data_IF_605016310417
#
_entry.id   IF_605016310417
#
_cell.length_a   1.000
_cell.length_b   1.000
_cell.length_c   1.000
_cell.angle_alpha   90.00
_cell.angle_beta   90.00
_cell.angle_gamma   90.00
#
_symmetry.space_group_name_H-M   'P 1'
#
loop_
_entity.id
_entity.type
_entity.pdbx_description
1 polymer ?
#
# COMPACT_ATOMS: atom_id res chain seq x y z
N UNK A 1 16.99 -1.63 -17.61
CA UNK A 1 17.39 -0.91 -16.61
C UNK A 1 18.80 -0.53 -15.89
N UNK A 2 19.27 0.57 -15.91
CA UNK A 2 20.87 0.68 -15.01
C UNK A 2 21.28 0.66 -13.93
N UNK A 3 22.10 0.23 -13.40
CA UNK A 3 22.60 0.27 -11.86
C UNK A 3 22.01 1.30 -11.37
N UNK A 4 22.25 2.60 -11.62
CA UNK A 4 21.76 3.78 -11.42
C UNK A 4 20.08 3.79 -11.14
N UNK A 5 19.36 3.55 -11.91
CA UNK A 5 17.87 3.35 -12.15
C UNK A 5 17.75 2.09 -10.61
N UNK A 6 18.52 1.28 -10.98
CA UNK A 6 18.17 -0.11 -10.03
C UNK A 6 18.11 0.63 -8.62
N UNK A 7 19.30 1.57 -8.03
CA UNK A 7 19.31 2.26 -6.77
C UNK A 7 18.31 3.14 -6.43
N UNK A 8 17.74 3.66 -7.51
CA UNK A 8 16.45 5.06 -7.39
C UNK A 8 15.53 4.23 -6.84
N UNK A 9 15.35 3.24 -7.40
CA UNK A 9 13.69 2.57 -7.37
C UNK A 9 13.77 1.56 -6.73
N UNK A 10 14.59 0.94 -5.92
CA UNK A 10 15.09 0.28 -4.35
C UNK A 10 15.04 1.49 -3.35
N UNK A 11 15.32 2.48 -3.11
CA UNK A 11 15.37 3.77 -2.50
C UNK A 11 14.08 3.95 -2.14
N UNK A 12 13.49 4.74 -3.29
CA UNK A 12 12.02 4.78 -3.34
C UNK A 12 11.19 3.83 -2.46
N UNK A 13 11.41 2.40 -3.00
CA UNK A 13 10.59 1.39 -2.69
C UNK A 13 10.52 1.44 -1.12
N UNK A 14 11.99 0.95 -0.48
CA UNK A 14 12.35 1.14 0.75
C UNK A 14 11.83 2.78 1.71
N UNK A 15 11.96 3.81 1.38
CA UNK A 15 11.35 5.32 2.04
C UNK A 15 9.55 4.99 1.92
N UNK A 16 9.20 4.20 0.65
CA UNK A 16 7.69 3.94 1.23
C UNK A 16 7.26 3.36 2.50
N UNK A 17 7.77 1.56 2.11
CA UNK A 17 7.73 0.61 3.45
C UNK A 17 8.17 1.47 4.78
N UNK A 18 9.34 2.00 5.06
CA UNK A 18 9.20 2.64 6.41
C UNK A 18 8.52 3.52 6.29
N UNK A 19 7.80 4.45 5.82
CA UNK A 19 6.80 5.54 6.10
C UNK A 19 5.37 4.90 6.14
N UNK A 20 5.02 3.63 5.43
CA UNK A 20 4.27 2.77 5.40
C UNK A 20 3.67 2.13 6.78
N UNK A 21 4.77 1.60 7.15
CA UNK A 21 5.67 0.71 8.82
C UNK A 21 4.77 1.58 9.57
N UNK A 22 5.32 2.95 10.08
CA UNK A 22 5.07 4.04 10.80
C UNK A 22 3.45 4.21 10.66
N UNK A 23 3.06 4.33 9.37
CA UNK A 23 1.48 4.34 9.53
C UNK A 23 0.70 3.43 10.27
N UNK A 24 1.18 2.51 9.86
CA UNK A 24 0.37 0.84 9.84
C UNK A 24 0.57 1.01 11.73
N UNK A 25 1.36 1.50 11.91
CA UNK A 25 1.67 0.80 13.94
C UNK A 25 0.50 1.99 14.23
N UNK A 26 0.87 3.38 14.21
CA UNK A 26 -0.11 4.05 14.63
C UNK A 26 -1.66 4.25 14.20
N UNK A 27 -2.06 3.34 13.30
CA UNK A 27 -3.36 2.91 12.57
C UNK A 27 -3.22 2.16 13.48
N UNK A 28 -2.92 1.01 13.58
CA UNK A 28 -3.28 -0.08 14.85
C UNK A 28 -3.13 0.06 16.28
N UNK A 29 -2.96 1.19 17.10
CA UNK A 29 -2.91 1.48 18.03
C UNK A 29 -4.39 2.12 18.34
N UNK A 30 -4.61 3.05 17.00
CA UNK A 30 -5.91 3.48 16.77
C UNK A 30 -7.03 2.95 17.17
N UNK A 31 -7.15 1.74 16.31
CA UNK A 31 -8.17 0.82 16.19
C UNK A 31 -8.59 -0.11 17.20
N UNK A 32 -8.09 -0.06 18.54
CA UNK A 32 -8.13 -0.75 19.38
C UNK A 32 -9.69 -0.49 19.82
N UNK A 33 -9.91 -1.87 20.35
CA UNK A 33 -11.61 -2.05 20.44
C UNK A 33 -12.65 -1.35 21.48
N UNK A 34 -13.51 -0.70 20.96
CA UNK A 34 -13.99 0.36 21.76
C UNK A 34 -15.15 -0.99 22.60
N UNK A 35 -14.43 -0.45 24.13
CA UNK A 35 -15.22 -1.49 25.16
C UNK A 35 -16.41 -1.15 25.03
N UNK A 36 -17.69 -1.66 25.31
CA UNK A 36 -19.02 -2.24 25.28
C UNK A 36 -19.65 -1.31 27.10
N UNK A 37 -18.70 -1.36 27.33
CA UNK A 37 -18.95 -0.88 29.11
C UNK A 37 -19.13 0.32 28.52
N UNK A 38 -19.00 0.94 27.74
CA UNK A 38 -19.04 2.79 27.83
C UNK A 38 -20.48 3.24 27.39
N UNK A 39 -21.15 3.82 28.57
CA UNK A 39 -22.43 4.13 28.24
C UNK A 39 -23.10 4.80 27.21
N UNK A 40 -22.45 4.54 25.80
CA UNK A 40 -22.56 5.35 24.61
C UNK A 40 -24.07 5.43 24.28
N UNK A 41 -24.58 6.17 24.11
CA UNK A 41 -26.25 6.00 23.86
C UNK A 41 -26.24 5.52 22.49
N UNK A 42 -27.52 5.10 22.24
CA UNK A 42 -27.68 3.49 20.69
C UNK A 42 -27.08 4.24 19.47
N UNK A 43 -27.29 5.48 19.39
CA UNK A 43 -26.94 6.29 17.91
C UNK A 43 -25.17 6.22 18.07
N UNK A 44 -24.66 6.93 18.72
CA UNK A 44 -23.20 7.01 18.85
C UNK A 44 -22.38 6.00 18.91
N UNK A 45 -23.19 4.43 19.45
CA UNK A 45 -22.78 3.15 19.65
C UNK A 45 -22.71 2.85 17.99
N UNK A 46 -23.69 3.43 17.17
CA UNK A 46 -23.51 2.81 15.38
C UNK A 46 -22.65 3.35 15.11
N UNK A 47 -22.63 4.96 14.95
CA UNK A 47 -21.38 5.37 14.49
C UNK A 47 -20.20 5.11 14.82
N UNK A 48 -19.93 4.76 16.20
CA UNK A 48 -18.26 4.21 16.67
C UNK A 48 -18.32 2.91 16.07
N UNK A 49 -19.39 2.03 16.00
CA UNK A 49 -19.14 0.45 14.91
C UNK A 49 -18.70 0.91 13.99
N UNK A 50 -19.09 2.33 12.93
CA UNK A 50 -18.78 2.40 11.44
C UNK A 50 -17.39 3.42 11.42
N UNK A 51 -17.00 4.23 12.49
CA UNK A 51 -15.99 4.20 12.17
C UNK A 51 -15.05 3.79 12.48
N UNK A 52 -15.34 2.35 13.87
CA UNK A 52 -13.98 1.53 13.93
C UNK A 52 -13.63 0.48 12.51
N UNK A 53 -15.30 0.41 11.52
CA UNK A 53 -15.03 -0.55 9.86
C UNK A 53 -14.22 0.16 9.11
N UNK A 54 -14.68 1.56 9.40
CA UNK A 54 -13.74 2.43 8.16
C UNK A 54 -12.26 2.63 8.64
N UNK A 55 -11.75 2.01 10.22
CA UNK A 55 -10.54 2.52 10.39
C UNK A 55 -9.85 1.08 10.18
N UNK A 56 -10.64 0.16 10.53
CA UNK A 56 -9.81 -1.80 10.11
C UNK A 56 -9.85 -1.82 8.73
N UNK A 57 -10.55 -1.16 7.62
CA UNK A 57 -10.62 -0.65 6.21
C UNK A 57 -9.66 -0.70 5.60
N UNK A 58 -9.03 0.64 6.61
CA UNK A 58 -8.21 1.79 5.56
C UNK A 58 -6.78 1.01 6.11
N UNK A 59 -6.68 0.33 7.85
CA UNK A 59 -5.54 -0.50 8.17
C UNK A 59 -5.15 -1.85 7.29
N UNK A 60 -6.05 -2.63 6.72
CA UNK A 60 -5.69 -3.37 6.17
C UNK A 60 -5.52 -2.79 4.91
N UNK A 61 -5.93 -2.13 4.05
CA UNK A 61 -5.72 -1.27 2.72
C UNK A 61 -4.25 -1.49 2.55
N UNK A 62 -3.57 -0.38 3.93
CA UNK A 62 -2.28 0.09 3.94
C UNK A 62 -1.63 -1.36 3.96
N UNK A 63 -1.60 -2.37 4.93
CA UNK A 63 -0.58 -3.66 5.11
C UNK A 63 -0.71 -4.50 3.80
N UNK A 64 -2.15 -4.75 2.55
CA UNK A 64 -1.77 -4.68 1.54
C UNK A 64 -0.81 -4.05 0.46
N UNK A 65 -1.05 -3.11 0.28
CA UNK A 65 0.29 -1.55 -0.12
C UNK A 65 1.48 -2.20 0.12
N UNK A 66 1.58 -2.30 1.51
CA UNK A 66 2.75 -2.36 2.27
C UNK A 66 3.61 -3.97 1.57
N UNK A 67 2.84 -4.87 1.96
CA UNK A 67 2.94 -6.56 0.65
C UNK A 67 3.67 -6.16 -0.37
N UNK A 68 2.60 -5.19 -1.42
CA UNK A 68 2.92 -5.38 -3.02
C UNK A 68 4.17 -4.67 -3.48
N UNK A 69 4.76 -3.73 -2.32
CA UNK A 69 5.76 -2.78 -2.52
C UNK A 69 6.80 -3.83 -1.62
N UNK A 70 7.01 -4.84 -0.97
CA UNK A 70 7.87 -5.79 -0.70
C UNK A 70 7.75 -6.61 -1.76
N UNK A 71 6.96 -6.93 -2.35
CA UNK A 71 6.88 -7.81 -3.56
C UNK A 71 7.73 -7.06 -4.66
N UNK A 72 7.53 -5.87 -4.84
CA UNK A 72 8.32 -4.76 -6.09
C UNK A 72 9.52 -4.98 -5.59
N UNK A 73 9.96 -4.85 -4.36
CA UNK A 73 11.38 -4.53 -3.74
C UNK A 73 12.04 -6.10 -4.02
N UNK A 74 11.15 -7.81 -4.36
CA UNK A 74 11.49 -8.90 -5.30
C UNK A 74 11.57 -8.27 -6.27
N UNK A 75 11.01 -8.27 -6.82
CA UNK A 75 10.67 -8.30 -8.39
C UNK A 75 11.75 -7.44 -8.89
N UNK A 76 12.05 -6.37 -8.94
CA UNK A 76 14.05 -5.41 -8.84
C UNK A 76 14.89 -5.81 -8.71
N UNK A 77 14.85 -6.91 -7.41
CA UNK A 77 16.25 -7.96 -7.36
C UNK A 77 16.35 -8.73 -8.17
N UNK A 78 14.97 -9.42 -8.58
CA UNK A 78 14.75 -10.29 -10.14
C UNK A 78 15.30 -9.88 -11.31
N UNK A 79 15.04 -8.60 -11.13
CA UNK A 79 15.48 -8.18 -12.89
C UNK A 79 14.41 -7.91 -13.70
N UNK A 80 13.06 -8.31 -12.96
CA UNK A 80 11.49 -8.36 -13.85
C UNK A 80 10.33 -7.46 -13.27
N UNK A 81 11.08 -6.07 -13.06
CA UNK A 81 10.59 -4.75 -11.97
C UNK A 81 10.22 -3.86 -13.65
N UNK A 82 8.92 -3.48 -13.42
CA UNK A 82 8.54 -2.26 -14.20
C UNK A 82 8.05 -2.91 -15.74
N UNK A 83 7.51 -4.40 -15.61
CA UNK A 83 7.30 -4.91 -16.86
C UNK A 83 5.50 -5.22 -16.20
N UNK A 84 4.78 -4.79 -17.43
CA UNK A 84 3.26 -5.22 -17.74
C UNK A 84 3.09 -6.63 -17.46
N UNK A 85 1.90 -7.03 -16.35
CA UNK A 85 1.48 -8.46 -16.41
C UNK A 85 0.62 -8.74 -17.58
N UNK A 86 0.18 -7.98 -18.44
CA UNK A 86 -0.76 -7.81 -19.25
C UNK A 86 -0.31 -8.48 -20.50
N UNK A 87 0.52 -6.88 -20.78
CA UNK A 87 0.87 -6.67 -22.15
C UNK A 87 2.03 -7.09 -22.26
N UNK A 88 3.04 -7.40 -21.21
CA UNK A 88 4.83 -7.50 -21.43
C UNK A 88 5.42 -6.63 -21.93
N UNK A 89 4.58 -5.49 -21.49
CA UNK A 89 5.40 -4.19 -21.99
C UNK A 89 6.24 -3.17 -21.01
N UNK A 90 7.00 -2.43 -21.29
CA UNK A 90 7.28 -1.49 -19.96
C UNK A 90 6.42 -0.40 -19.12
N UNK A 91 6.25 -0.48 -18.25
CA UNK A 91 5.65 0.29 -17.54
C UNK A 91 6.21 2.04 -17.41
N UNK A 92 5.49 2.75 -17.69
CA UNK A 92 6.22 4.24 -17.59
C UNK A 92 6.59 4.37 -16.14
N UNK A 93 8.38 4.99 -16.53
CA UNK A 93 9.24 5.93 -15.36
C UNK A 93 8.19 6.22 -14.31
N UNK A 94 7.28 7.70 -14.94
CA UNK A 94 6.41 8.00 -14.59
C UNK A 94 5.77 7.61 -13.08
N UNK A 95 5.03 6.20 -13.71
CA UNK A 95 4.14 5.91 -12.52
C UNK A 95 4.97 4.69 -11.78
N UNK A 96 6.45 4.57 -12.23
CA UNK A 96 7.17 3.34 -11.64
C UNK A 96 7.39 4.29 -10.32
N UNK A 97 7.84 5.76 -9.95
CA UNK A 97 8.10 6.85 -9.53
C UNK A 97 6.79 6.83 -8.42
N UNK A 98 5.79 6.77 -8.95
CA UNK A 98 4.68 7.03 -8.25
C UNK A 98 3.93 5.88 -7.43
N UNK A 99 3.87 4.88 -8.61
CA UNK A 99 3.80 3.71 -7.33
C UNK A 99 4.26 2.48 -7.82
N UNK A 100 5.57 2.40 -7.59
CA UNK A 100 6.52 1.45 -7.68
C UNK A 100 5.74 -0.31 -7.17
N UNK A 101 4.66 -0.25 -6.43
CA UNK A 101 3.99 -1.61 -6.67
C UNK A 101 3.22 -2.19 -7.76
N UNK A 102 3.07 -1.02 -8.85
CA UNK A 102 1.92 -1.46 -9.97
C UNK A 102 2.49 -2.71 -11.04
N UNK A 103 1.50 -3.66 -11.11
CA UNK A 103 2.09 -4.71 -12.47
C UNK A 103 1.36 -4.44 -13.35
N UNK A 104 0.90 -3.32 -13.25
CA UNK A 104 -0.22 -3.67 -14.98
C UNK A 104 -0.22 -1.78 -15.42
N UNK A 105 0.54 -1.67 -16.66
CA UNK A 105 0.83 -0.09 -17.58
C UNK A 105 -0.80 0.03 -17.38
N UNK A 106 -0.89 1.69 -17.76
CA UNK A 106 -1.59 2.21 -17.85
C UNK A 106 -3.24 2.16 -18.85
N UNK A 107 -2.38 1.57 -20.08
CA UNK A 107 -3.34 0.87 -21.39
C UNK A 107 -3.90 0.09 -21.03
N UNK A 108 -3.32 -0.70 -20.39
CA UNK A 108 -4.12 -1.83 -19.74
C UNK A 108 -5.16 -1.62 -18.48
N UNK A 109 -4.83 -0.73 -17.65
CA UNK A 109 -5.64 -0.53 -16.99
C UNK A 109 -7.07 0.55 -17.18
N UNK A 110 -7.00 0.97 -18.47
CA UNK A 110 -8.31 1.57 -18.90
C UNK A 110 -8.63 0.38 -19.88
N UNK A 111 -8.02 0.05 -20.43
CA UNK A 111 -9.51 -1.36 -21.28
C UNK A 111 -10.16 -2.19 -20.26
#
# INVERSE_FOLDING_TARGET
>A
MTDAQFEEYKQIIEDEIASLKLTITSLTESVKPISTDTAIGRLSRMEAIQAQSIAQSNLRSKKMRQQRLEEALLRLNRGNFGICSVCEEDISDKRLKIAPESTVCMDCLQR
#
